data_IF_486738624866
#
_entry.id   IF_486738624866
#
_cell.length_a   1.000
_cell.length_b   1.000
_cell.length_c   1.000
_cell.angle_alpha   90.00
_cell.angle_beta   90.00
_cell.angle_gamma   90.00
#
_symmetry.space_group_name_H-M   'P 1'
#
loop_
_entity.id
_entity.type
_entity.pdbx_description
1 polymer ?
#
# COMPACT_ATOMS: atom_id res chain seq x y z
N UNK A 1 1.14 9.93 25.30
CA UNK A 1 0.31 8.97 24.59
C UNK A 1 1.78 7.77 23.76
N UNK A 2 1.14 6.36 23.91
CA UNK A 2 1.94 5.68 23.18
C UNK A 2 1.32 5.68 21.51
N UNK A 3 1.90 5.77 20.97
CA UNK A 3 1.50 5.38 19.17
C UNK A 3 0.72 4.36 18.99
N UNK A 4 -0.76 4.54 18.46
CA UNK A 4 -1.41 3.11 17.85
C UNK A 4 -1.36 2.85 16.14
N UNK A 5 -1.46 1.52 15.86
CA UNK A 5 -1.30 1.60 14.19
C UNK A 5 -3.02 1.71 14.09
N UNK A 6 -3.71 2.58 13.47
CA UNK A 6 -5.17 2.01 13.09
C UNK A 6 -4.85 1.31 11.49
N UNK A 7 -5.66 -0.03 11.51
CA UNK A 7 -5.83 -1.18 10.14
C UNK A 7 -7.25 -0.54 9.75
N UNK A 8 -7.41 0.08 8.28
CA UNK A 8 -8.60 0.33 7.70
C UNK A 8 -9.00 -1.45 7.53
N UNK A 9 -10.51 -1.42 8.04
CA UNK A 9 -10.89 -3.60 7.96
C UNK A 9 -12.11 -3.62 7.06
N UNK A 10 -12.43 -2.37 6.25
CA UNK A 10 -14.04 -2.63 5.60
C UNK A 10 -13.90 -2.93 4.25
N UNK A 11 -15.09 -2.97 3.96
CA UNK A 11 -15.20 -3.45 2.36
C UNK A 11 -14.13 -2.71 1.69
N UNK A 12 -13.63 -3.55 0.79
CA UNK A 12 -12.69 -3.26 -0.25
C UNK A 12 -11.40 -4.00 -0.24
N UNK A 13 -10.77 -4.46 1.35
CA UNK A 13 -9.66 -4.60 1.87
C UNK A 13 -9.29 -6.05 1.63
N UNK A 14 -8.40 -6.34 1.31
CA UNK A 14 -7.91 -7.52 1.18
C UNK A 14 -7.47 -8.69 2.46
N UNK A 15 -7.54 -9.39 3.22
CA UNK A 15 -7.43 -10.59 4.12
C UNK A 15 -5.91 -10.75 4.34
N UNK A 16 -5.18 -11.15 3.33
CA UNK A 16 -4.11 -11.34 3.94
C UNK A 16 -3.03 -10.09 3.93
N UNK A 17 -3.08 -9.27 3.48
CA UNK A 17 -2.77 -8.35 3.67
C UNK A 17 -3.14 -7.72 4.88
N UNK A 18 -4.33 -7.48 5.34
CA UNK A 18 -5.00 -7.23 7.00
C UNK A 18 -4.30 -7.65 7.90
N UNK A 19 -4.00 -9.21 8.06
CA UNK A 19 -3.87 -10.16 8.65
C UNK A 19 -2.38 -10.04 8.58
N UNK A 20 -1.20 -9.79 7.11
CA UNK A 20 -0.09 -9.44 7.45
C UNK A 20 0.33 -8.05 8.13
N UNK A 21 -0.63 -6.90 8.12
CA UNK A 21 -0.23 -5.57 8.88
C UNK A 21 -0.54 -5.91 10.08
N UNK A 22 -1.29 -6.81 10.74
CA UNK A 22 -1.93 -6.79 12.40
C UNK A 22 0.35 -7.51 12.76
N UNK A 23 0.57 -8.47 12.11
CA UNK A 23 1.71 -9.33 12.51
C UNK A 23 2.68 -8.05 12.55
N UNK A 24 3.00 -7.84 11.32
CA UNK A 24 3.73 -6.51 11.55
C UNK A 24 3.90 -5.58 12.21
N UNK A 25 2.87 -4.87 13.00
CA UNK A 25 2.47 -4.49 13.85
C UNK A 25 3.26 -4.96 15.28
N UNK A 26 3.20 -5.95 15.42
CA UNK A 26 3.44 -6.82 16.64
C UNK A 26 4.75 -6.85 16.66
N UNK A 27 5.41 -7.92 15.27
CA UNK A 27 6.71 -7.94 15.33
C UNK A 27 7.88 -7.28 14.65
N UNK A 28 7.33 -6.17 13.93
CA UNK A 28 8.37 -4.96 13.45
C UNK A 28 8.47 -3.96 14.39
N UNK A 29 6.92 -3.22 14.43
CA UNK A 29 6.50 -2.18 15.09
C UNK A 29 6.94 -2.29 16.83
N UNK A 30 6.68 -3.30 17.45
CA UNK A 30 6.09 -3.50 18.84
C UNK A 30 5.02 -2.22 18.82
N UNK A 31 3.96 -1.93 18.40
CA UNK A 31 2.90 -0.90 18.57
C UNK A 31 1.64 -1.62 18.65
N UNK A 32 0.83 -1.18 19.73
CA UNK A 32 -0.41 -1.60 19.47
C UNK A 32 -1.26 -1.10 17.86
N UNK A 33 -2.00 -1.94 18.10
CA UNK A 33 -2.76 -1.54 16.48
C UNK A 33 -4.74 -1.51 17.10
N UNK A 34 -5.38 -0.95 16.49
CA UNK A 34 -6.78 -1.48 16.22
C UNK A 34 -7.25 -1.54 14.66
N UNK A 35 -8.24 -2.08 14.28
CA UNK A 35 -9.46 -2.50 13.57
C UNK A 35 -10.21 -1.53 13.55
N UNK A 36 -10.38 -0.68 12.09
CA UNK A 36 -11.15 0.31 12.21
C UNK A 36 -12.18 0.70 10.73
N UNK A 37 -13.63 0.68 10.45
CA UNK A 37 -14.16 1.18 9.83
C UNK A 37 -14.52 2.25 9.05
N UNK A 38 -15.36 2.32 8.08
CA UNK A 38 -15.54 3.73 7.35
C UNK A 38 -16.21 4.22 8.68
N UNK A 39 -17.33 4.05 9.62
CA UNK A 39 -17.97 4.23 10.47
C UNK A 39 -17.30 5.32 11.40
N UNK A 40 -15.85 4.23 12.35
CA UNK A 40 -15.10 4.78 13.34
C UNK A 40 -14.53 6.54 13.04
N UNK A 41 -14.09 6.47 11.30
CA UNK A 41 -13.38 7.57 11.07
C UNK A 41 -14.31 8.75 10.49
N UNK A 42 -15.85 8.19 10.51
CA UNK A 42 -16.86 8.98 10.60
C UNK A 42 -17.02 9.30 11.89
N UNK A 43 -16.95 8.96 13.01
CA UNK A 43 -17.15 8.93 14.92
C UNK A 43 -16.24 9.89 14.88
N UNK A 44 -14.63 9.99 14.18
CA UNK A 44 -13.49 10.27 14.27
C UNK A 44 -12.46 10.26 15.27
N UNK A 45 -12.03 8.68 14.78
CA UNK A 45 -11.18 7.69 15.93
C UNK A 45 -9.62 8.18 15.50
N UNK A 46 -9.91 8.97 14.36
CA UNK A 46 -8.30 9.34 13.56
C UNK A 46 -8.06 10.79 14.15
N UNK A 47 -7.40 10.63 15.68
CA UNK A 47 -6.46 11.63 16.26
C UNK A 47 -5.48 11.37 16.29
N UNK A 48 -4.55 12.56 16.85
CA UNK A 48 -2.99 12.55 17.70
C UNK A 48 -2.23 12.08 16.26
N UNK A 49 -0.73 12.25 17.09
CA UNK A 49 0.22 11.18 16.07
C UNK A 49 0.30 10.05 15.97
N UNK A 50 -1.02 9.67 15.59
CA UNK A 50 -1.31 7.66 15.50
C UNK A 50 -0.77 7.54 13.87
N UNK A 51 -0.70 6.45 13.99
CA UNK A 51 -0.19 6.08 12.07
C UNK A 51 -2.11 5.07 11.74
N UNK A 52 -2.13 5.35 10.59
CA UNK A 52 -3.55 5.02 9.34
C UNK A 52 -2.92 4.48 7.98
N UNK A 53 -3.38 2.54 8.75
CA UNK A 53 -3.01 1.89 7.07
C UNK A 53 -4.07 1.89 6.58
N UNK A 54 -3.59 1.87 4.80
CA UNK A 54 -5.20 1.93 4.17
C UNK A 54 -4.53 0.45 3.41
N UNK A 55 -5.11 -0.69 3.48
CA UNK A 55 -4.64 -1.69 2.58
C UNK A 55 -4.60 -1.93 1.43
N UNK A 56 -4.18 -2.71 0.66
CA UNK A 56 -4.75 -3.23 -0.71
C UNK A 56 -5.96 -3.60 -0.69
N UNK A 57 -6.41 -4.06 -1.85
CA UNK A 57 -7.61 -4.59 -2.21
C UNK A 57 -8.05 -3.94 -3.41
N UNK A 58 -9.59 -2.96 -3.14
CA UNK A 58 -10.27 -2.45 -4.18
C UNK A 58 -10.52 -1.02 -3.74
N UNK A 59 -10.37 -0.26 -4.65
CA UNK A 59 -10.56 1.98 -3.63
C UNK A 59 -12.22 2.17 -4.01
N UNK A 60 -12.48 1.36 -5.33
CA UNK A 60 -14.00 2.10 -5.06
C UNK A 60 -14.87 1.83 -3.66
N UNK A 61 -15.06 0.79 -3.04
CA UNK A 61 -15.45 0.66 -2.00
C UNK A 61 -15.23 1.57 -0.92
N UNK A 62 -13.86 2.21 -0.77
CA UNK A 62 -13.08 2.83 0.01
C UNK A 62 -13.71 4.33 -0.31
N UNK A 63 -13.80 4.59 -1.72
CA UNK A 63 -14.28 6.01 -2.05
C UNK A 63 -16.28 6.18 -1.41
N UNK A 64 -16.83 4.85 -2.01
CA UNK A 64 -18.00 4.86 -1.54
C UNK A 64 -18.67 5.35 -0.46
N UNK A 65 -17.48 4.68 0.21
CA UNK A 65 -18.01 4.84 2.41
C UNK A 65 -16.92 5.80 2.60
N UNK A 66 -16.30 6.91 1.91
CA UNK A 66 -14.78 8.09 2.72
C UNK A 66 -15.45 8.82 2.16
N UNK A 67 -15.62 9.33 0.77
CA UNK A 67 -16.05 10.50 -0.04
C UNK A 67 -16.86 11.48 0.96
N UNK A 68 -16.15 12.86 0.57
CA UNK A 68 -16.66 13.92 1.33
C UNK A 68 -16.37 13.71 2.83
N UNK A 69 -16.89 13.53 4.17
CA UNK A 69 -16.86 13.79 5.42
C UNK A 69 -15.51 12.95 6.06
N UNK A 70 -15.61 11.59 5.52
CA UNK A 70 -14.55 10.78 5.78
C UNK A 70 -12.95 11.18 5.23
N UNK A 71 -12.85 11.36 3.99
CA UNK A 71 -12.02 11.82 3.62
C UNK A 71 -11.36 13.56 4.10
N UNK A 72 -12.32 14.29 4.90
CA UNK A 72 -11.69 15.30 5.18
C UNK A 72 -11.24 15.32 6.69
N UNK A 73 -11.83 13.99 7.35
CA UNK A 73 -11.79 13.49 8.37
C UNK A 73 -9.93 12.73 8.43
N UNK A 74 -9.57 12.44 7.20
CA UNK A 74 -8.71 11.89 6.93
C UNK A 74 -7.45 12.42 6.91
N UNK A 75 -7.58 13.30 6.36
CA UNK A 75 -7.15 14.58 6.30
C UNK A 75 -6.64 15.60 6.96
N UNK A 76 -7.26 15.75 7.34
CA UNK A 76 -7.24 16.43 8.66
C UNK A 76 -6.21 15.80 9.95
N UNK A 77 -6.49 14.45 9.81
CA UNK A 77 -5.74 13.65 10.74
C UNK A 77 -4.01 13.70 10.41
N UNK A 78 -4.01 13.58 8.94
CA UNK A 78 -2.60 13.24 8.91
C UNK A 78 -1.64 15.58 8.47
N UNK A 79 -3.07 16.20 8.44
CA UNK A 79 -2.18 17.39 8.94
C UNK A 79 -1.88 17.65 9.82
N UNK A 80 -2.67 17.24 10.98
CA UNK A 80 -2.73 17.18 12.29
C UNK A 80 -0.85 16.68 12.93
N UNK A 81 -0.52 15.74 11.83
CA UNK A 81 0.71 15.17 12.48
C UNK A 81 0.39 13.56 12.39
N UNK A 82 -0.69 12.89 11.64
CA UNK A 82 -0.91 11.82 11.59
C UNK A 82 -0.13 11.17 10.25
N UNK A 83 0.15 9.90 10.82
CA UNK A 83 0.86 9.35 9.51
C UNK A 83 -0.27 8.02 8.82
N UNK A 84 -0.20 8.34 7.44
CA UNK A 84 -0.89 7.54 6.44
C UNK A 84 -0.06 6.58 5.43
N UNK A 85 -0.24 5.23 5.41
CA UNK A 85 0.36 4.49 5.09
C UNK A 85 -0.51 3.70 3.98
N UNK A 86 -0.35 4.07 2.52
CA UNK A 86 -1.34 3.09 1.52
C UNK A 86 -0.50 2.00 1.12
N UNK A 87 -1.07 1.08 0.69
CA UNK A 87 -0.45 0.11 -0.40
C UNK A 87 -1.52 -0.52 -1.15
N UNK A 88 -0.61 -0.98 -2.26
CA UNK A 88 -1.65 -1.06 -3.42
C UNK A 88 -2.76 -0.18 -4.10
N UNK A 89 -3.90 -0.71 -3.46
CA UNK A 89 -5.33 -0.37 -4.01
C UNK A 89 -5.15 1.70 -2.46
N UNK A 90 -4.78 1.21 -1.38
CA UNK A 90 -4.52 2.11 -0.31
C UNK A 90 -3.44 3.18 -0.95
N UNK A 91 -2.79 3.23 -1.91
CA UNK A 91 -1.79 3.91 -2.51
C UNK A 91 -2.37 4.43 -4.05
N UNK A 92 -3.48 3.98 -4.17
CA UNK A 92 -4.15 4.35 -5.28
C UNK A 92 -5.00 5.41 -4.90
N UNK A 93 -6.07 5.42 -3.98
CA UNK A 93 -6.59 5.78 -2.93
C UNK A 93 -6.47 7.19 -2.76
N UNK A 94 -4.99 7.05 -2.26
CA UNK A 94 -4.09 8.63 -2.09
C UNK A 94 -3.53 9.51 -3.27
N UNK A 95 -3.71 9.17 -4.45
CA UNK A 95 -3.33 9.82 -5.40
C UNK A 95 -4.09 10.62 -5.72
N UNK A 96 -4.39 12.10 -6.71
CA UNK A 96 -5.24 12.69 -7.00
C UNK A 96 -6.30 12.18 -8.17
N UNK A 97 -5.14 11.51 -9.03
CA UNK A 97 -5.92 10.51 -10.26
C UNK A 97 -5.44 9.08 -10.19
N UNK A 98 -6.33 7.77 -10.63
CA UNK A 98 -5.80 6.57 -10.96
C UNK A 98 -6.18 6.51 -12.56
N UNK A 99 -5.54 5.60 -13.00
CA UNK A 99 -5.57 5.15 -14.21
C UNK A 99 -5.16 3.05 -13.49
N UNK A 100 -6.46 2.73 -13.58
CA UNK A 100 -6.45 1.13 -13.03
C UNK A 100 -6.89 0.42 -14.57
N UNK A 101 -5.67 -0.91 -15.06
CA UNK A 101 -6.47 -1.61 -15.45
C UNK A 101 -6.10 -3.01 -15.40
N UNK A 102 -7.47 -3.93 -15.20
CA UNK A 102 -6.95 -5.39 -15.16
C UNK A 102 -7.15 -5.75 -16.30
N UNK A 103 -7.73 -7.11 -16.00
CA UNK A 103 -7.77 -8.63 -17.14
C UNK A 103 -8.67 -8.02 -18.28
N UNK A 104 -9.91 -7.35 -17.35
CA UNK A 104 -11.44 -7.53 -17.91
C UNK A 104 -12.20 -6.33 -17.45
N UNK A 105 -11.33 -5.36 -16.96
CA UNK A 105 -11.97 -3.95 -16.39
C UNK A 105 -10.96 -2.92 -16.07
N UNK A 106 -11.58 -1.72 -15.95
CA UNK A 106 -10.98 -0.29 -15.98
C UNK A 106 -11.12 0.30 -14.79
N UNK A 107 -10.51 1.10 -14.13
CA UNK A 107 -11.08 2.16 -12.98
C UNK A 107 -9.75 3.30 -13.11
N UNK A 108 -10.60 4.06 -13.36
CA UNK A 108 -9.66 5.18 -13.59
C UNK A 108 -10.92 6.54 -13.31
N UNK A 109 -9.93 7.82 -12.87
CA UNK A 109 -10.81 8.65 -12.49
C UNK A 109 -9.81 9.55 -11.23
N UNK A 110 -10.57 10.68 -10.41
CA UNK A 110 -10.14 11.64 -9.58
C UNK A 110 -10.44 10.95 -8.20
N UNK A 111 -9.35 11.11 -6.95
CA UNK A 111 -10.17 10.59 -5.45
C UNK A 111 -9.82 11.89 -4.87
N UNK A 112 -10.50 11.99 -4.20
CA UNK A 112 -10.84 13.33 -3.40
C UNK A 112 -9.51 13.20 -2.30
N UNK A 113 -9.20 12.46 -1.68
CA UNK A 113 -8.20 12.39 -0.77
C UNK A 113 -6.90 13.15 -1.32
N UNK A 114 -6.59 12.88 -2.37
CA UNK A 114 -5.33 13.22 -3.05
C UNK A 114 -4.53 14.00 -2.24
N UNK A 115 -3.46 13.10 -1.40
CA UNK A 115 -2.19 13.18 -1.12
C UNK A 115 -1.18 13.76 -1.98
N UNK A 116 -1.33 12.80 -3.07
CA UNK A 116 -0.22 13.02 -3.94
C UNK A 116 -0.73 13.47 -4.99
N UNK A 117 -0.15 14.75 -5.08
CA UNK A 117 -1.12 15.92 -6.34
C UNK A 117 -0.14 14.77 -7.83
N UNK A 118 -0.49 14.31 -8.66
CA UNK A 118 -0.15 13.32 -9.35
C UNK A 118 -1.04 12.33 -9.48
N UNK A 119 -1.12 11.25 -10.85
CA UNK A 119 -1.50 9.94 -11.28
C UNK A 119 -1.22 8.33 -10.43
N UNK A 120 -1.80 8.20 -9.91
CA UNK A 120 -1.23 6.26 -10.10
C UNK A 120 -1.47 5.70 -11.21
N UNK A 121 -0.50 4.82 -11.83
CA UNK A 121 -0.87 4.37 -13.00
C UNK A 121 -0.74 2.60 -12.86
N UNK A 122 -1.91 2.00 -13.39
CA UNK A 122 -1.39 0.15 -13.18
C UNK A 122 -2.63 -0.05 -13.78
N UNK A 123 -2.29 -1.56 -13.47
CA UNK A 123 -1.18 -2.41 -13.49
C UNK A 123 -0.41 -2.44 -14.32
N UNK A 124 0.94 -2.85 -14.09
CA UNK A 124 1.94 -2.96 -14.96
C UNK A 124 2.31 -4.08 -15.24
N UNK A 125 1.70 -4.62 -16.77
CA UNK A 125 1.44 -5.84 -17.09
C UNK A 125 3.64 -6.29 -17.37
N UNK A 126 4.25 -5.51 -17.76
CA UNK A 126 5.28 -5.45 -17.82
C UNK A 126 6.36 -6.50 -17.16
N UNK A 127 5.68 -6.01 -15.33
CA UNK A 127 6.39 -6.69 -14.69
C UNK A 127 5.73 -8.51 -14.54
N UNK A 128 4.90 -8.59 -14.97
CA UNK A 128 4.12 -10.14 -15.04
C UNK A 128 4.20 -10.61 -16.29
N UNK A 129 4.79 -10.27 -17.04
CA UNK A 129 4.75 -11.45 -18.62
C UNK A 129 4.01 -11.13 -19.58
N UNK A 130 3.54 -9.82 -19.18
CA UNK A 130 2.45 -9.30 -20.14
C UNK A 130 0.96 -9.68 -19.46
N UNK A 131 0.71 -10.14 -18.11
CA UNK A 131 -0.57 -10.43 -17.39
C UNK A 131 -0.72 -9.05 -16.73
N UNK A 132 -2.11 -9.05 -17.26
CA UNK A 132 -2.92 -7.68 -16.28
C UNK A 132 -3.39 -8.57 -15.25
N UNK A 133 -3.50 -7.44 -13.94
CA UNK A 133 -4.03 -7.75 -12.71
C UNK A 133 -5.37 -8.51 -13.04
N UNK A 134 -5.39 -9.79 -12.43
CA UNK A 134 -6.61 -10.48 -12.10
C UNK A 134 -6.33 -10.75 -10.38
N UNK A 135 -7.98 -11.28 -9.48
CA UNK A 135 -7.81 -11.26 -8.41
C UNK A 135 -7.64 -13.06 -8.16
N UNK A 136 -7.77 -13.74 -9.13
CA UNK A 136 -7.92 -15.10 -8.87
C UNK A 136 -6.73 -16.04 -9.51
N UNK A 137 -5.97 -15.17 -10.66
CA UNK A 137 -4.76 -15.96 -11.62
C UNK A 137 -3.18 -15.64 -11.36
N UNK A 138 -2.78 -16.34 -10.62
CA UNK A 138 -1.20 -16.54 -9.99
C UNK A 138 -0.40 -15.48 -11.10
N UNK A 139 -0.34 -15.82 -12.34
CA UNK A 139 -0.08 -15.66 -13.88
C UNK A 139 0.32 -13.87 -13.47
N UNK A 140 -0.40 -13.06 -12.31
CA UNK A 140 -0.77 -11.67 -12.73
C UNK A 140 -0.09 -11.10 -11.69
N UNK A 141 1.22 -12.33 -10.95
CA UNK A 141 1.69 -11.31 -9.72
C UNK A 141 2.82 -12.18 -9.68
N UNK A 142 3.98 -11.24 -9.31
CA UNK A 142 5.45 -11.38 -9.28
C UNK A 142 6.17 -11.26 -8.29
N UNK A 143 7.20 -11.52 -8.03
CA UNK A 143 8.55 -11.00 -7.23
C UNK A 143 9.73 -10.03 -8.10
N UNK A 144 9.44 -8.43 -7.45
CA UNK A 144 10.09 -8.02 -8.52
C UNK A 144 11.41 -7.53 -7.86
N UNK A 145 12.37 -6.81 -8.65
CA UNK A 145 13.44 -6.21 -7.83
C UNK A 145 13.56 -4.29 -8.14
N UNK A 146 13.47 -3.68 -6.77
CA UNK A 146 13.56 -2.37 -6.70
C UNK A 146 14.74 -2.03 -6.34
N UNK A 147 14.72 -0.40 -6.82
CA UNK A 147 16.22 0.18 -6.97
C UNK A 147 16.33 1.31 -5.74
N UNK A 148 17.10 0.97 -4.74
CA UNK A 148 17.01 2.36 -3.73
C UNK A 148 18.13 3.17 -4.03
N UNK A 149 18.46 4.14 -3.27
CA UNK A 149 19.24 4.77 -3.84
C UNK A 149 19.90 4.97 -5.49
N UNK A 150 19.45 4.46 -6.23
CA UNK A 150 19.69 4.49 -7.65
C UNK A 150 20.52 2.55 -7.75
N UNK A 151 20.33 1.78 -6.89
CA UNK A 151 20.98 0.54 -6.72
C UNK A 151 19.82 -0.28 -6.77
N UNK A 152 19.74 -1.70 -7.75
CA UNK A 152 19.29 -2.44 -7.13
C UNK A 152 19.43 -3.60 -6.29
N UNK A 153 18.02 -3.88 -5.52
CA UNK A 153 17.73 -4.36 -4.55
C UNK A 153 18.46 -5.98 -4.62
N UNK A 154 19.11 -6.43 -3.75
CA UNK A 154 18.97 -8.18 -3.60
C UNK A 154 17.32 -8.83 -3.17
N UNK A 155 17.12 -7.92 -2.50
CA UNK A 155 15.70 -8.40 -1.81
C UNK A 155 14.50 -7.91 -3.09
N UNK A 156 13.59 -9.28 -3.38
CA UNK A 156 12.84 -9.05 -4.38
C UNK A 156 11.32 -8.42 -3.48
N UNK A 157 10.19 -7.77 -4.01
CA UNK A 157 9.02 -7.67 -3.30
C UNK A 157 8.08 -8.24 -4.22
N UNK A 158 6.62 -8.57 -3.89
CA UNK A 158 5.71 -9.13 -4.65
C UNK A 158 4.89 -7.78 -4.62
N UNK A 159 4.43 -7.70 -6.21
CA UNK A 159 3.90 -7.17 -7.00
C UNK A 159 2.85 -8.06 -7.05
N UNK A 160 1.51 -7.25 -7.25
CA UNK A 160 -0.32 -7.51 -7.72
C UNK A 160 -0.74 -6.33 -7.51
N UNK A 161 -0.73 -5.47 -9.06
CA UNK A 161 -1.35 -4.56 -9.12
C UNK A 161 -1.34 -3.06 -9.09
N UNK A 162 -0.18 -3.02 -8.46
CA UNK A 162 0.63 -1.78 -7.68
C UNK A 162 0.56 -0.95 -8.68
N UNK A 163 0.59 0.52 -8.80
CA UNK A 163 1.20 1.66 -9.60
C UNK A 163 2.40 2.13 -9.76
N UNK A 164 3.07 2.82 -10.94
CA UNK A 164 3.92 3.91 -11.16
C UNK A 164 2.77 5.40 -10.44
N UNK A 165 3.69 5.77 -9.60
CA UNK A 165 3.36 7.26 -9.30
C UNK A 165 3.93 8.76 -10.45
N UNK A 166 3.28 9.04 -10.92
CA UNK A 166 3.33 10.66 -11.74
C UNK A 166 3.10 11.50 -11.88
N UNK A 167 3.90 12.38 -11.15
CA UNK A 167 3.43 13.95 -10.40
C UNK A 167 2.94 14.72 -11.53
N UNK A 168 2.28 15.59 -10.96
CA UNK A 168 1.68 17.06 -12.07
C UNK A 168 2.74 17.55 -12.45
N UNK A 169 3.59 17.88 -11.28
CA UNK A 169 4.99 18.60 -11.42
C UNK A 169 5.99 17.98 -11.31
N UNK A 170 6.87 18.14 -12.10
CA UNK A 170 8.18 17.46 -11.14
C UNK A 170 8.96 18.48 -10.75
N UNK A 171 8.71 19.89 -10.62
CA UNK A 171 9.66 20.92 -10.18
C UNK A 171 9.22 20.97 -8.61
N UNK A 172 7.97 20.74 -7.89
CA UNK A 172 7.43 20.79 -6.97
C UNK A 172 7.91 19.34 -6.17
N UNK A 173 8.81 19.48 -5.36
CA UNK A 173 9.24 18.29 -4.72
C UNK A 173 7.89 18.19 -3.05
N UNK A 174 6.83 18.02 -3.24
CA UNK A 174 5.85 17.89 -2.23
C UNK A 174 6.18 16.05 -1.98
N UNK A 175 7.07 15.19 -2.73
CA UNK A 175 7.27 14.43 -2.28
C UNK A 175 8.79 13.80 -2.33
N UNK A 176 8.85 12.51 -2.33
CA UNK A 176 10.11 12.34 -2.16
C UNK A 176 10.06 10.55 -2.96
N UNK A 177 11.07 10.06 -3.78
CA UNK A 177 11.05 8.42 -4.07
C UNK A 177 12.34 7.97 -3.22
N UNK A 178 11.34 6.79 -2.46
CA UNK A 178 11.81 5.96 -1.82
C UNK A 178 12.70 4.47 -2.71
N UNK A 179 12.17 4.20 -3.41
CA UNK A 179 12.38 2.67 -4.64
C UNK A 179 11.69 3.28 -5.55
N UNK A 180 12.56 3.19 -6.69
CA UNK A 180 12.02 2.76 -8.07
C UNK A 180 11.69 1.25 -8.68
N UNK A 181 11.04 1.56 -9.65
CA UNK A 181 11.21 0.20 -10.44
C UNK A 181 12.77 0.17 -11.43
N UNK A 182 12.59 -0.99 -12.11
CA UNK A 182 14.34 -1.31 -12.62
C UNK A 182 14.26 0.00 -14.03
N UNK A 183 12.83 0.22 -14.67
CA UNK A 183 12.92 1.86 -15.40
C UNK A 183 12.99 2.91 -15.35
N UNK A 184 13.25 2.99 -14.09
CA UNK A 184 13.35 4.00 -12.98
C UNK A 184 12.35 4.95 -12.31
N UNK A 185 11.51 4.10 -12.98
CA UNK A 185 10.33 4.97 -12.21
C UNK A 185 9.41 5.05 -11.02
N UNK A 186 8.84 5.84 -10.36
CA UNK A 186 8.53 5.32 -8.88
C UNK A 186 7.73 4.33 -8.53
N UNK A 187 8.28 3.58 -7.62
CA UNK A 187 7.58 2.64 -7.15
C UNK A 187 6.59 2.73 -5.67
N UNK A 188 7.95 3.46 -4.85
CA UNK A 188 7.05 3.77 -3.53
C UNK A 188 7.92 5.20 -3.08
N UNK A 189 6.82 5.78 -2.60
CA UNK A 189 7.40 7.24 -2.61
C UNK A 189 6.66 7.72 -0.57
N UNK A 190 7.22 8.63 -0.74
CA UNK A 190 7.09 9.56 0.94
C UNK A 190 6.53 10.86 0.69
N UNK A 191 5.87 11.71 1.27
CA UNK A 191 5.27 13.25 1.26
C UNK A 191 5.17 13.55 2.58
N UNK A 192 4.31 15.56 2.69
CA UNK A 192 3.61 15.48 3.81
C UNK A 192 2.62 16.01 3.12
N UNK A 193 1.68 15.97 3.95
CA UNK A 193 0.57 16.66 4.02
C UNK A 193 0.54 17.83 5.85
N UNK A 194 0.32 19.20 5.61
CA UNK A 194 0.66 19.99 6.69
C UNK A 194 1.76 19.27 7.70
N UNK A 195 1.61 18.96 8.99
CA UNK A 195 2.57 18.59 10.16
C UNK A 195 2.37 16.85 9.89
N UNK A 196 1.83 15.96 9.20
CA UNK A 196 2.13 14.65 9.16
C UNK A 196 3.00 14.25 7.96
N UNK A 197 2.84 12.84 7.59
CA UNK A 197 3.91 12.42 6.18
C UNK A 197 2.34 11.41 5.99
N UNK A 198 3.00 11.20 4.92
CA UNK A 198 2.10 9.51 4.13
C UNK A 198 3.49 9.00 3.00
N UNK A 199 3.13 7.85 3.05
CA UNK A 199 3.68 6.47 2.40
C UNK A 199 3.07 5.64 1.50
N UNK A 200 3.47 6.13 -0.17
CA UNK A 200 2.58 5.15 -0.80
C UNK A 200 3.76 3.59 -1.70
N UNK A 201 2.88 2.97 -1.73
CA UNK A 201 3.56 1.55 -1.65
C UNK A 201 2.74 1.16 -3.10
N UNK A 202 3.86 0.55 -4.24
CA UNK A 202 2.58 0.06 -4.73
C UNK A 202 3.14 -1.66 -5.05
N UNK A 203 4.51 -2.02 -4.43
CA UNK A 203 4.76 -3.54 -3.97
C UNK A 203 4.32 -3.72 -2.24
N UNK A 204 3.83 -4.62 -2.11
CA UNK A 204 3.54 -5.37 -0.97
C UNK A 204 3.96 -5.91 0.03
N UNK A 205 4.91 -4.78 0.35
CA UNK A 205 5.97 -5.18 1.65
C UNK A 205 5.19 -5.75 3.01
N UNK A 206 4.23 -5.44 3.20
CA UNK A 206 3.74 -5.62 4.65
C UNK A 206 3.03 -7.48 4.58
N UNK A 207 3.21 -7.97 3.64
CA UNK A 207 3.17 -9.39 3.89
C UNK A 207 3.71 -10.32 4.90
N UNK A 208 3.42 -11.25 5.49
CA UNK A 208 3.92 -12.13 6.06
C UNK A 208 3.38 -13.59 6.05
N UNK A 209 4.81 -14.39 6.16
CA UNK A 209 4.43 -16.10 5.40
C UNK A 209 3.03 -16.93 5.66
N UNK A 210 3.05 -16.95 6.70
CA UNK A 210 2.04 -17.36 7.36
C UNK A 210 0.47 -16.73 7.06
N UNK A 211 0.29 -15.82 6.97
CA UNK A 211 -0.36 -15.51 6.60
C UNK A 211 -1.06 -14.94 4.68
N UNK A 212 0.10 -15.25 4.67
CA UNK A 212 0.21 -15.34 3.18
C UNK A 212 -0.61 -16.88 2.80
N UNK A 213 0.28 -17.60 3.15
CA UNK A 213 0.29 -19.05 3.02
C UNK A 213 -1.53 -19.75 2.99
N UNK A 214 -1.97 -19.28 4.44
CA UNK A 214 -3.50 -19.17 4.97
C UNK A 214 -4.29 -18.70 4.12
N UNK A 215 -4.15 -17.23 3.53
CA UNK A 215 -5.08 -17.32 2.77
C UNK A 215 -5.23 -17.01 1.23
N UNK A 216 -3.80 -16.93 0.53
CA UNK A 216 -3.81 -17.32 -0.32
C UNK A 216 -3.37 -18.55 -0.79
N UNK A 217 -2.24 -19.07 -0.78
CA UNK A 217 -1.69 -20.19 -1.22
C UNK A 217 -2.44 -21.53 -0.76
N UNK A 218 -2.69 -21.69 0.13
CA UNK A 218 -3.81 -22.85 0.67
C UNK A 218 -5.08 -22.74 -0.27
N UNK A 219 -5.54 -21.94 -0.33
CA UNK A 219 -6.81 -21.68 -1.37
C UNK A 219 -6.61 -21.74 -2.60
N UNK A 220 -5.39 -21.67 -3.01
CA UNK A 220 -4.72 -21.21 -4.41
C UNK A 220 -5.48 -22.44 -5.78
N UNK A 221 -5.85 -22.68 -6.29
CA UNK A 221 -6.35 -23.78 -7.35
C UNK A 221 -5.13 -24.64 -7.44
N UNK A 222 -5.28 -25.88 -7.61
CA UNK A 222 -4.19 -26.91 -7.82
C UNK A 222 -2.81 -26.26 -9.30
N UNK A 223 -3.27 -25.59 -10.64
CA UNK A 223 -2.68 -24.89 -11.40
C UNK A 223 -1.96 -24.00 -11.15
N UNK A 224 -2.07 -23.21 -9.61
CA UNK A 224 -1.55 -21.87 -9.26
C UNK A 224 -0.44 -21.92 -8.03
N UNK A 225 -1.15 -23.77 -7.35
CA UNK A 225 0.12 -23.93 -6.06
C UNK A 225 1.32 -23.72 -6.46
N UNK A 226 2.45 -24.32 -7.46
CA UNK A 226 3.19 -24.37 -7.58
C UNK A 226 3.95 -22.65 -7.40
N UNK A 227 3.17 -22.31 -8.47
CA UNK A 227 3.89 -20.52 -8.64
C UNK A 227 3.43 -19.73 -6.93
N UNK A 228 2.31 -19.98 -6.40
CA UNK A 228 2.11 -19.80 -5.48
C UNK A 228 3.11 -20.02 -4.21
N UNK A 229 3.15 -21.38 -4.01
CA UNK A 229 4.88 -21.28 -3.05
C UNK A 229 6.08 -21.37 -3.07
N UNK A 230 6.36 -20.95 -4.90
CA UNK A 230 7.68 -20.18 -5.29
C UNK A 230 7.38 -18.37 -4.63
N UNK A 231 6.02 -17.88 -4.73
CA UNK A 231 5.68 -16.48 -3.90
C UNK A 231 6.20 -16.80 -2.33
N UNK A 232 5.32 -17.68 -1.53
CA UNK A 232 5.24 -18.08 -0.73
C UNK A 232 6.73 -18.11 -0.01
N UNK A 233 7.35 -18.96 -0.52
CA UNK A 233 9.34 -18.71 -0.26
C UNK A 233 9.86 -17.47 -0.40
N UNK A 234 9.12 -16.58 -0.57
CA UNK A 234 9.94 -15.24 -0.55
C UNK A 234 10.11 -14.38 0.85
N UNK A 235 8.75 -14.89 1.54
CA UNK A 235 8.40 -14.34 2.52
C UNK A 235 9.16 -14.49 4.04
N UNK A 236 10.31 -13.95 3.78
CA UNK A 236 11.81 -14.60 4.98
C UNK A 236 10.81 -13.07 6.30
N UNK A 237 11.51 -13.77 7.35
CA UNK A 237 11.64 -12.49 8.73
C UNK A 237 12.30 -11.23 8.11
N UNK A 238 12.86 -10.94 6.91
CA UNK A 238 13.39 -10.06 6.85
C UNK A 238 12.57 -9.47 5.63
N UNK A 239 11.73 -9.96 4.76
CA UNK A 239 10.68 -9.40 4.06
C UNK A 239 10.27 -8.22 4.27
N UNK A 240 10.31 -6.91 3.36
CA UNK A 240 9.31 -5.71 3.22
C UNK A 240 10.58 -4.83 4.08
N UNK A 241 11.82 -5.27 4.85
CA UNK A 241 12.89 -4.88 6.01
C UNK A 241 13.29 -3.32 4.93
N UNK A 242 13.57 -3.03 4.14
CA UNK A 242 13.78 -1.85 3.22
C UNK A 242 13.02 -0.64 3.65
N UNK A 243 11.70 -0.83 3.23
CA UNK A 243 10.53 -0.07 3.07
C UNK A 243 10.07 0.19 5.13
N UNK A 244 10.10 -1.37 5.77
CA UNK A 244 9.53 -0.91 7.24
C UNK A 244 10.92 -0.17 7.57
N UNK A 245 12.03 -0.16 7.21
CA UNK A 245 12.83 0.80 7.78
C UNK A 245 12.76 2.51 7.71
N UNK A 246 12.10 2.68 6.82
CA UNK A 246 11.56 3.98 6.18
C UNK A 246 10.50 4.33 6.99
N UNK A 247 8.92 3.61 7.53
CA UNK A 247 8.22 3.70 7.74
C UNK A 247 8.72 3.82 9.64
N UNK A 248 9.76 2.72 9.95
CA UNK A 248 10.12 3.26 11.41
C UNK A 248 10.74 4.88 11.66
N UNK A 249 11.93 4.90 10.68
CA UNK A 249 12.61 6.23 10.36
C UNK A 249 11.43 7.91 10.34
N UNK A 250 10.65 7.63 9.89
CA UNK A 250 9.08 8.65 10.07
C UNK A 250 8.44 8.63 11.08
N UNK A 251 8.00 7.23 11.71
CA UNK A 251 7.55 7.27 13.33
C UNK A 251 8.42 8.13 14.25
N UNK A 252 10.12 7.51 14.55
CA UNK A 252 10.34 8.24 15.39
C UNK A 252 11.11 9.38 15.03
N UNK A 253 10.50 10.06 13.67
CA UNK A 253 10.72 11.71 13.44
C UNK A 253 9.46 12.36 14.12
N UNK A 254 8.23 12.13 14.26
CA UNK A 254 7.18 12.62 14.13
C UNK A 254 6.98 12.91 15.95
#
# INVERSE_FOLDING_TARGET
>A
MSKCVFIYSDEGTDKAGIASIEENCRKRLKLPYRYIKSEDILDGVLQGKNIFVMPGGADLPYCKKLNGLGNRKIRKFIEDGGFYIGICAGAYYACRRINFKGKDYEVSGDRELGLFEGTAEGSLPFLTDGNYFSDDEAESKAMISLKFKEKLSEECFYYHGGPVFIPDSIINHRYRVIAKYEDNTPAVIKGKAGKGNYLLSAVHFELEKEQYRKFVLEKADMKDKDKEEIICSHFTENYGNRIWNEIVKIINKQ
#
